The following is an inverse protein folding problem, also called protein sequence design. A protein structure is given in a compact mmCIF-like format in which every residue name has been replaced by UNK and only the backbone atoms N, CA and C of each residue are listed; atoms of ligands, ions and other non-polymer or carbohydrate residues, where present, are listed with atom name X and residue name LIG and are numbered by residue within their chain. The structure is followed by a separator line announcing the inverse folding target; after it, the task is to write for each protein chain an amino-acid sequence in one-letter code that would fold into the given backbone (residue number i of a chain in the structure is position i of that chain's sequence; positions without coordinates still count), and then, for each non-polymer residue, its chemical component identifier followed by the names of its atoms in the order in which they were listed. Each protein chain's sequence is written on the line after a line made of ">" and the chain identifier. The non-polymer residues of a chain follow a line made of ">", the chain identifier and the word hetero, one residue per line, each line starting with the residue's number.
data_IF_926926755080
#
_entry.id   IF_926926755080
#
_cell.length_a   1.000
_cell.length_b   1.000
_cell.length_c   1.000
_cell.angle_alpha   90.00
_cell.angle_beta   90.00
_cell.angle_gamma   90.00
#
_symmetry.space_group_name_H-M   'P 1'
#
loop_
_entity.id
_entity.type
_entity.pdbx_description
1 polymer ?
#
# COMPACT_ATOMS: atom_id res chain seq x y z
N UNK A 1 44.78 -5.43 15.41
CA UNK A 1 43.19 -5.46 14.87
C UNK A 1 44.11 -4.56 13.61
N UNK A 2 44.09 -5.36 12.36
CA UNK A 2 44.13 -4.18 11.31
C UNK A 2 42.72 -4.13 10.78
N UNK A 3 42.60 -2.35 11.03
CA UNK A 3 41.32 -1.80 10.33
C UNK A 3 40.95 -2.25 8.89
N UNK A 4 40.34 -2.68 8.08
CA UNK A 4 40.31 -2.69 6.75
C UNK A 4 39.06 -1.55 6.61
N UNK A 5 39.45 -0.09 6.53
CA UNK A 5 38.65 0.84 6.61
C UNK A 5 38.72 1.10 4.53
N UNK A 6 39.01 0.27 4.03
CA UNK A 6 38.86 0.07 2.62
C UNK A 6 38.55 -1.22 1.38
N UNK A 7 37.18 -1.15 1.77
CA UNK A 7 36.52 -2.26 0.77
C UNK A 7 36.04 -1.75 -0.29
N UNK A 8 36.72 -1.24 -1.36
CA UNK A 8 35.87 -0.59 -3.07
C UNK A 8 34.48 -1.48 -3.39
N UNK A 9 34.56 -2.96 -3.05
CA UNK A 9 33.34 -3.80 -3.37
C UNK A 9 32.10 -3.48 -2.56
N UNK A 10 32.16 -2.99 -1.26
CA UNK A 10 31.31 -2.57 -0.39
C UNK A 10 30.98 -0.96 -1.03
N UNK A 11 31.31 -0.21 -1.83
CA UNK A 11 30.93 1.40 -2.05
C UNK A 11 29.70 1.25 -3.02
N UNK A 12 28.99 1.81 -2.81
CA UNK A 12 27.43 2.19 -3.13
C UNK A 12 27.92 2.92 -4.78
N UNK A 13 28.98 3.85 -4.55
CA UNK A 13 29.10 4.97 -5.58
C UNK A 13 30.52 5.14 -5.38
N UNK A 14 31.50 5.64 -6.35
CA UNK A 14 32.50 6.38 -6.27
C UNK A 14 32.74 7.82 -5.37
N UNK A 15 31.51 8.74 -5.38
CA UNK A 15 30.85 9.56 -4.82
C UNK A 15 30.18 9.19 -3.40
N UNK A 16 30.88 9.50 -2.90
CA UNK A 16 30.52 9.14 -1.31
C UNK A 16 29.47 10.48 -1.49
N UNK A 17 28.26 9.44 -0.96
CA UNK A 17 26.86 10.33 0.18
C UNK A 17 25.87 10.99 -1.73
N UNK A 18 26.65 10.49 -2.51
CA UNK A 18 26.38 10.95 -3.96
C UNK A 18 26.64 12.48 -4.30
N UNK A 19 27.77 12.95 -3.74
CA UNK A 19 28.68 14.41 -3.99
C UNK A 19 28.19 14.94 -5.51
N UNK A 20 27.74 15.86 -5.95
CA UNK A 20 27.73 16.19 -7.30
C UNK A 20 27.02 15.34 -8.26
N UNK A 21 26.40 14.62 -7.81
CA UNK A 21 24.73 13.86 -8.56
C UNK A 21 23.70 14.66 -8.36
N UNK A 22 22.88 14.56 -9.83
CA UNK A 22 21.56 15.46 -9.42
C UNK A 22 20.72 14.36 -8.98
N UNK A 23 19.45 13.76 -8.35
CA UNK A 23 18.73 13.40 -8.63
C UNK A 23 17.97 13.28 -10.02
N UNK A 24 17.51 12.11 -10.74
CA UNK A 24 17.49 11.91 -12.11
C UNK A 24 15.61 11.97 -12.04
N UNK A 25 15.60 12.41 -13.42
CA UNK A 25 13.87 13.21 -13.28
C UNK A 25 12.68 12.17 -13.46
N UNK A 26 13.80 10.76 -13.73
CA UNK A 26 12.87 9.37 -13.98
C UNK A 26 11.89 9.37 -15.36
N UNK A 27 12.02 10.46 -15.90
CA UNK A 27 11.29 10.92 -17.58
C UNK A 27 10.90 9.56 -17.81
N UNK A 28 11.89 8.45 -18.01
CA UNK A 28 11.50 7.14 -18.92
C UNK A 28 10.63 6.59 -18.19
N UNK A 29 10.35 6.26 -16.67
CA UNK A 29 9.64 5.33 -15.40
C UNK A 29 8.00 6.43 -16.15
N UNK A 30 7.88 7.56 -15.78
CA UNK A 30 6.28 8.32 -16.44
C UNK A 30 6.57 8.14 -17.38
N UNK A 31 6.73 8.09 -18.92
CA UNK A 31 6.66 7.91 -20.00
C UNK A 31 6.01 6.35 -20.25
N UNK A 32 6.51 5.08 -19.58
CA UNK A 32 6.14 4.42 -19.05
C UNK A 32 4.71 4.04 -18.66
N UNK A 33 4.58 4.67 -17.59
CA UNK A 33 3.13 4.91 -16.56
C UNK A 33 2.13 5.36 -17.82
N UNK A 34 2.20 6.47 -18.47
CA UNK A 34 1.70 7.21 -19.07
C UNK A 34 1.00 6.04 -20.41
N UNK A 35 2.33 5.25 -20.90
CA UNK A 35 1.77 4.40 -21.84
C UNK A 35 0.84 3.02 -21.37
N UNK A 36 0.97 2.49 -20.04
CA UNK A 36 0.37 1.73 -19.38
C UNK A 36 -0.78 2.28 -18.78
N UNK A 37 -1.15 3.56 -18.35
CA UNK A 37 -2.59 4.07 -18.39
C UNK A 37 -3.24 4.66 -19.23
N UNK A 38 -2.80 4.37 -20.85
CA UNK A 38 -3.05 5.14 -21.85
C UNK A 38 -4.70 5.09 -22.51
N UNK A 39 -5.10 3.66 -21.65
CA UNK A 39 -6.55 2.95 -22.13
C UNK A 39 -7.11 3.73 -21.04
N UNK A 40 -7.10 4.14 -20.18
CA UNK A 40 -8.40 4.75 -19.44
C UNK A 40 -7.31 6.51 -19.04
N UNK A 41 -7.53 7.19 -19.60
CA UNK A 41 -6.76 9.11 -19.62
C UNK A 41 -7.63 9.55 -18.98
N UNK A 42 -8.84 9.47 -18.78
CA UNK A 42 -9.95 9.66 -17.85
C UNK A 42 -9.62 10.14 -16.33
N UNK A 43 -9.59 8.39 -16.09
CA UNK A 43 -9.55 7.81 -14.65
C UNK A 43 -8.02 8.59 -14.17
N UNK A 44 -7.26 8.04 -15.03
CA UNK A 44 -5.87 8.27 -14.62
C UNK A 44 -5.51 9.84 -14.47
N UNK A 45 -6.36 10.77 -15.05
CA UNK A 45 -6.35 12.02 -14.95
C UNK A 45 -7.37 12.60 -13.56
N UNK A 46 -8.25 11.96 -13.41
CA UNK A 46 -9.52 12.12 -12.34
C UNK A 46 -8.94 11.65 -10.85
N UNK A 47 -7.87 10.45 -10.57
CA UNK A 47 -7.14 10.09 -9.95
C UNK A 47 -6.15 10.88 -9.10
N UNK A 48 -5.13 11.38 -10.38
CA UNK A 48 -4.19 12.60 -10.24
C UNK A 48 -4.53 14.02 -9.64
N UNK A 49 -5.43 14.37 -10.21
CA UNK A 49 -6.49 15.63 -9.98
C UNK A 49 -7.15 16.00 -8.78
N UNK A 50 -8.13 14.63 -8.64
CA UNK A 50 -8.59 14.76 -7.21
C UNK A 50 -8.71 14.36 -6.04
N UNK A 51 -7.61 13.07 -6.73
CA UNK A 51 -7.13 11.91 -5.69
C UNK A 51 -6.01 12.67 -4.41
N UNK A 52 -6.29 11.74 -3.18
CA UNK A 52 -4.93 12.03 -2.50
C UNK A 52 -4.66 10.18 -2.56
N UNK A 53 -2.71 10.54 -2.38
CA UNK A 53 -1.60 9.57 -2.73
C UNK A 53 -2.36 8.61 -1.82
N UNK A 54 -2.15 7.45 -2.27
CA UNK A 54 -2.85 6.06 -1.65
C UNK A 54 -1.35 5.35 -1.39
N UNK A 55 0.11 6.37 -1.70
CA UNK A 55 1.17 5.71 -1.58
C UNK A 55 1.67 5.46 -0.23
N UNK A 56 1.80 6.76 0.69
CA UNK A 56 3.29 7.29 1.47
C UNK A 56 1.92 8.20 2.48
N UNK A 57 2.89 8.37 3.82
CA UNK A 57 1.98 8.94 4.37
C UNK A 57 2.32 10.92 4.26
N UNK A 58 2.70 11.13 3.24
CA UNK A 58 3.03 12.41 3.04
C UNK A 58 2.02 13.09 2.51
N UNK A 59 0.64 12.70 2.03
CA UNK A 59 -0.81 12.85 1.89
C UNK A 59 -0.76 13.91 0.19
N UNK A 60 -0.41 13.60 -0.68
CA UNK A 60 -0.04 14.49 -1.62
C UNK A 60 -1.63 14.89 -2.46
N UNK A 61 -2.38 15.58 -2.36
CA UNK A 61 -3.52 15.96 -2.45
C UNK A 61 -3.15 16.77 -4.40
N UNK A 62 -4.27 16.15 -5.50
CA UNK A 62 -4.44 16.84 -6.36
C UNK A 62 -2.69 16.81 -7.07
N UNK A 63 -1.79 17.53 -7.63
CA UNK A 63 -0.90 17.87 -7.72
C UNK A 63 0.21 18.01 -6.58
N UNK A 64 -0.37 18.67 -5.69
CA UNK A 64 0.55 19.31 -4.49
C UNK A 64 -0.17 18.78 -3.27
N UNK A 65 1.47 18.52 -2.71
CA UNK A 65 2.03 18.30 -0.96
C UNK A 65 1.48 19.75 0.16
N UNK A 66 1.87 19.39 1.62
CA UNK A 66 1.94 20.28 2.52
C UNK A 66 3.71 21.01 2.42
N UNK A 67 4.72 20.67 1.71
CA UNK A 67 5.97 20.49 2.08
C UNK A 67 6.97 21.34 1.09
N UNK A 68 6.69 21.24 -0.44
CA UNK A 68 7.60 21.70 -1.01
C UNK A 68 6.32 22.57 -2.55
N UNK A 69 6.69 23.61 -2.37
CA UNK A 69 6.12 24.43 -3.85
C UNK A 69 6.12 23.74 -4.96
N UNK A 70 4.83 23.83 -5.87
CA UNK A 70 4.96 23.39 -7.27
C UNK A 70 3.90 21.86 -7.17
N UNK A 71 4.53 21.68 -8.20
CA UNK A 71 3.92 19.86 -8.75
C UNK A 71 5.10 19.06 -7.60
N UNK A 72 4.03 18.00 -7.28
CA UNK A 72 4.23 16.72 -6.53
C UNK A 72 4.15 15.43 -7.34
N UNK A 73 4.69 15.00 -8.00
CA UNK A 73 4.43 14.26 -8.48
C UNK A 73 5.83 12.84 -8.60
N UNK A 74 5.64 11.50 -7.61
CA UNK A 74 6.95 10.64 -7.29
C UNK A 74 6.51 9.70 -8.23
N UNK A 75 7.62 8.80 -8.34
CA UNK A 75 7.27 7.80 -9.09
C UNK A 75 6.44 6.73 -8.62
N UNK A 76 6.79 6.24 -7.22
CA UNK A 76 5.97 5.56 -6.30
C UNK A 76 4.25 5.76 -6.49
N UNK A 77 3.78 7.37 -6.75
CA UNK A 77 2.35 7.56 -6.92
C UNK A 77 2.01 6.73 -8.36
N UNK A 78 2.99 7.64 -9.26
CA UNK A 78 2.90 6.93 -10.57
C UNK A 78 2.51 5.66 -11.05
N UNK A 79 3.61 4.16 -9.94
CA UNK A 79 3.50 3.26 -10.18
C UNK A 79 2.31 2.40 -9.24
N UNK A 80 1.63 3.31 -8.47
CA UNK A 80 0.20 2.76 -8.07
C UNK A 80 -0.72 3.54 -8.60
N UNK A 81 -0.68 4.28 -9.48
CA UNK A 81 -1.71 4.87 -10.72
C UNK A 81 -1.81 3.52 -11.72
N UNK A 82 -0.74 2.90 -12.01
CA UNK A 82 -1.14 1.67 -12.63
C UNK A 82 -2.08 0.68 -12.05
N UNK A 83 -1.75 0.70 -11.20
CA UNK A 83 -2.46 -0.65 -10.22
C UNK A 83 -4.20 0.28 -10.14
N UNK A 84 -4.30 1.18 -9.57
CA UNK A 84 -5.55 1.76 -9.55
C UNK A 84 -6.32 1.73 -11.22
N UNK A 85 -5.38 2.33 -12.34
CA UNK A 85 -5.91 2.03 -13.59
C UNK A 85 -6.21 0.55 -13.60
N UNK A 86 -5.54 -0.12 -13.85
CA UNK A 86 -5.58 -1.94 -13.87
C UNK A 86 -6.68 -2.36 -14.62
N UNK A 87 -6.98 -2.88 -15.52
CA UNK A 87 -8.40 -3.68 -16.49
C UNK A 87 -8.40 -4.84 -15.55
N UNK A 88 -9.77 -4.93 -15.59
CA UNK A 88 -10.06 -6.75 -15.01
C UNK A 88 -9.39 -7.49 -16.40
N UNK A 89 -9.01 -8.27 -14.91
CA UNK A 89 -7.92 -9.83 -16.11
C UNK A 89 -9.45 -10.69 -16.11
N UNK A 90 -8.81 -11.86 -17.29
CA UNK A 90 -9.50 -12.89 -17.28
C UNK A 90 -9.68 -13.59 -16.21
N UNK A 91 -11.14 -13.96 -15.40
CA UNK A 91 -11.13 -14.57 -14.76
C UNK A 91 -11.42 -15.98 -14.71
N UNK A 92 -11.08 -16.49 -16.04
CA UNK A 92 -11.85 -18.21 -16.22
C UNK A 92 -10.33 -18.95 -15.89
N UNK A 93 -9.54 -18.25 -16.05
CA UNK A 93 -7.86 -18.34 -15.50
C UNK A 93 -7.94 -19.04 -14.39
N UNK A 94 -8.72 -18.66 -13.15
CA UNK A 94 -9.07 -19.12 -11.68
C UNK A 94 -9.61 -20.66 -11.68
N UNK A 95 -9.99 -20.92 -12.37
CA UNK A 95 -10.81 -21.94 -12.53
C UNK A 95 -10.08 -23.24 -12.01
N UNK A 96 -9.29 -23.05 -12.54
CA UNK A 96 -7.62 -24.15 -11.98
C UNK A 96 -6.80 -23.02 -12.05
N UNK A 97 -6.10 -23.42 -10.40
CA UNK A 97 -5.14 -22.43 -9.96
C UNK A 97 -3.90 -23.31 -9.88
N UNK A 98 -3.40 -24.14 -10.39
CA UNK A 98 -2.22 -25.32 -10.30
C UNK A 98 -1.32 -24.41 -10.57
N UNK A 99 -1.44 -23.30 -11.73
CA UNK A 99 -0.27 -22.29 -12.36
C UNK A 99 -0.15 -21.29 -11.20
N UNK A 100 -0.40 -20.90 -10.36
CA UNK A 100 -0.11 -20.11 -9.31
C UNK A 100 1.05 -20.32 -8.93
N UNK A 101 1.61 -21.82 -8.40
CA UNK A 101 2.95 -21.67 -7.65
C UNK A 101 3.99 -21.75 -8.50
N UNK A 102 4.03 -21.31 -10.53
CA UNK A 102 5.01 -21.14 -11.27
C UNK A 102 4.57 -19.54 -11.58
N UNK A 103 4.34 -18.60 -10.67
CA UNK A 103 4.35 -17.20 -10.99
C UNK A 103 4.88 -16.41 -9.77
N UNK A 104 5.54 -15.24 -10.46
CA UNK A 104 6.38 -14.35 -9.11
C UNK A 104 4.95 -13.41 -9.19
N UNK A 105 5.12 -13.28 -7.82
CA UNK A 105 4.09 -11.90 -7.44
C UNK A 105 4.01 -10.27 -8.48
N UNK A 106 4.78 -10.33 -9.32
CA UNK A 106 5.12 -9.69 -10.54
C UNK A 106 4.22 -9.76 -11.16
N UNK A 107 4.48 -10.50 -11.73
CA UNK A 107 3.67 -11.25 -13.30
C UNK A 107 2.00 -11.66 -12.43
N UNK A 108 1.89 -11.72 -11.21
CA UNK A 108 0.61 -11.82 -10.65
C UNK A 108 -0.21 -10.57 -10.52
N UNK A 109 0.35 -9.18 -10.65
CA UNK A 109 -0.13 -7.92 -10.46
C UNK A 109 -0.11 -7.81 -12.06
N UNK A 110 0.82 -8.07 -12.59
CA UNK A 110 0.91 -7.48 -14.45
C UNK A 110 -0.47 -7.91 -14.84
N UNK A 111 -1.06 -9.09 -14.62
CA UNK A 111 -2.51 -9.94 -14.84
C UNK A 111 -3.42 -8.68 -15.31
N UNK A 112 -3.62 -7.81 -13.81
CA UNK A 112 -4.73 -7.35 -13.94
C UNK A 112 -5.43 -6.83 -12.37
N UNK A 113 -6.79 -6.44 -12.40
CA UNK A 113 -7.65 -6.43 -11.27
C UNK A 113 -8.56 -7.59 -11.23
N UNK A 114 -8.84 -8.73 -9.50
CA UNK A 114 -9.64 -9.18 -9.16
C UNK A 114 -10.95 -8.06 -9.12
N UNK A 115 -12.27 -8.28 -10.47
CA UNK A 115 -12.99 -7.43 -10.74
C UNK A 115 -14.32 -8.18 -9.91
N UNK A 116 -14.44 -8.91 -9.81
CA UNK A 116 -15.80 -10.13 -8.79
C UNK A 116 -15.34 -11.00 -7.83
N UNK A 117 -16.17 -10.47 -6.65
CA UNK A 117 -16.07 -11.84 -5.40
C UNK A 117 -15.83 -13.19 -6.28
N UNK A 118 -15.25 -13.98 -5.25
CA UNK A 118 -14.53 -15.60 -6.18
C UNK A 118 -14.88 -16.69 -4.44
N UNK A 119 -14.99 -17.26 -5.40
CA UNK A 119 -15.38 -18.44 -4.03
C UNK A 119 -14.28 -20.01 -4.70
N UNK A 120 -13.64 -20.53 -3.84
CA UNK A 120 -12.88 -22.20 -3.32
C UNK A 120 -13.65 -22.37 -2.33
N UNK A 121 -13.87 -23.36 -2.45
CA UNK A 121 -14.39 -24.52 -1.73
C UNK A 121 -13.68 -25.47 -1.56
N UNK A 122 -12.84 -26.39 -0.35
CA UNK A 122 -11.79 -27.36 0.04
C UNK A 122 -12.45 -28.42 -0.96
N UNK A 123 -10.90 -28.47 -1.34
CA UNK A 123 -11.48 -29.78 -2.57
C UNK A 123 -11.53 -29.53 -4.46
N UNK A 124 -11.84 -28.46 -4.44
CA UNK A 124 -12.03 -27.39 -5.72
C UNK A 124 -10.65 -27.31 -6.31
N UNK A 125 -10.40 -27.27 -7.46
CA UNK A 125 -9.23 -27.18 -8.44
C UNK A 125 -8.79 -25.89 -8.33
N UNK A 126 -9.91 -24.57 -8.48
CA UNK A 126 -10.10 -23.35 -8.82
C UNK A 126 -10.90 -22.66 -8.10
N UNK A 127 -11.20 -21.19 -8.64
CA UNK A 127 -12.32 -20.58 -7.49
C UNK A 127 -13.24 -20.58 -8.77
N UNK A 128 -14.66 -19.95 -8.38
CA UNK A 128 -15.69 -19.73 -9.16
C UNK A 128 -15.99 -18.48 -8.95
N UNK A 129 -16.78 -17.48 -9.68
CA UNK A 129 -17.47 -16.35 -9.63
C UNK A 129 -18.32 -16.63 -8.75
N UNK A 130 -18.66 -15.86 -7.91
CA UNK A 130 -20.20 -15.45 -7.27
C UNK A 130 -20.34 -14.24 -6.85
N UNK A 131 -21.86 -14.07 -6.83
CA UNK A 131 -22.49 -12.94 -6.51
C UNK A 131 -22.08 -12.09 -5.12
N UNK A 132 -21.98 -10.70 -4.78
CA UNK A 132 -21.84 -10.10 -3.84
C UNK A 132 -22.40 -10.60 -2.19
N UNK A 133 -23.52 -10.85 -2.90
CA UNK A 133 -24.78 -11.29 -2.28
C UNK A 133 -24.42 -12.67 -1.61
N UNK A 134 -24.01 -14.14 -1.98
CA UNK A 134 -23.48 -14.88 -1.96
C UNK A 134 -22.43 -14.57 -0.89
N UNK A 135 -21.31 -13.39 -1.40
CA UNK A 135 -19.67 -13.51 -0.85
C UNK A 135 -20.16 -12.88 0.56
N UNK A 136 -21.37 -11.81 1.05
CA UNK A 136 -21.66 -11.42 1.83
C UNK A 136 -22.22 -12.50 3.13
N UNK A 137 -22.96 -12.81 2.66
CA UNK A 137 -23.65 -14.21 3.66
C UNK A 137 -22.62 -15.33 3.48
N UNK A 138 -21.95 -15.83 2.85
CA UNK A 138 -20.72 -16.64 3.30
C UNK A 138 -20.00 -16.21 4.58
N UNK A 139 -19.35 -14.79 4.39
CA UNK A 139 -18.83 -14.21 5.15
C UNK A 139 -19.67 -13.95 6.89
N UNK A 140 -20.94 -13.62 6.36
CA UNK A 140 -21.35 -13.17 7.44
C UNK A 140 -22.16 -14.53 8.45
N UNK A 141 -22.30 -15.93 7.72
CA UNK A 141 -22.80 -16.99 8.32
C UNK A 141 -21.86 -17.51 8.83
N UNK A 142 -20.88 -17.57 8.51
CA UNK A 142 -18.74 -18.00 8.93
C UNK A 142 -18.91 -17.47 10.44
N UNK A 143 -18.76 -16.07 10.28
CA UNK A 143 -18.74 -15.19 11.57
C UNK A 143 -19.75 -15.64 12.64
N UNK A 144 -21.23 -15.82 12.40
CA UNK A 144 -21.99 -16.00 13.08
C UNK A 144 -21.97 -17.23 13.90
N UNK A 145 -20.92 -18.37 13.18
CA UNK A 145 -20.76 -19.80 13.40
C UNK A 145 -19.56 -19.78 14.01
N UNK A 146 -18.52 -19.04 13.83
CA UNK A 146 -17.55 -19.18 14.69
C UNK A 146 -17.45 -18.42 15.84
N UNK A 147 -18.49 -17.19 16.08
CA UNK A 147 -18.28 -16.67 17.25
C UNK A 147 -17.58 -15.30 17.06
N UNK A 148 -17.52 -14.60 17.80
CA UNK A 148 -16.37 -13.33 18.22
C UNK A 148 -14.84 -13.79 18.89
N UNK A 149 -15.30 -15.04 19.37
CA UNK A 149 -13.75 -15.70 20.12
C UNK A 149 -12.97 -16.07 19.53
N UNK A 150 -13.54 -16.73 18.25
CA UNK A 150 -13.00 -17.48 17.39
C UNK A 150 -12.91 -16.72 15.64
N UNK A 151 -13.10 -15.55 15.80
CA UNK A 151 -12.82 -14.26 14.66
C UNK A 151 -11.58 -13.75 14.72
N UNK A 152 -11.38 -13.31 13.67
CA UNK A 152 -9.87 -12.08 13.91
C UNK A 152 -10.39 -11.32 12.38
N UNK A 153 -9.77 -10.06 12.27
CA UNK A 153 -9.94 -9.25 11.50
C UNK A 153 -8.84 -8.53 11.15
N UNK A 154 -8.25 -8.52 9.68
CA UNK A 154 -6.50 -7.19 10.20
C UNK A 154 -7.05 -6.54 8.35
N UNK A 155 -6.72 -5.06 8.93
CA UNK A 155 -6.78 -4.06 8.20
C UNK A 155 -6.16 -3.90 7.35
N UNK A 156 -5.96 -3.57 6.36
CA UNK A 156 -4.10 -3.12 5.42
C UNK A 156 -4.82 -1.07 5.75
N UNK A 157 -3.41 -1.00 5.37
CA UNK A 157 -2.96 0.66 5.72
C UNK A 157 -3.41 0.90 4.19
N UNK A 158 -3.03 0.86 3.13
CA UNK A 158 -3.28 1.00 1.21
C UNK A 158 -4.71 0.94 1.28
N UNK A 159 -5.24 2.59 0.76
CA UNK A 159 -6.74 2.57 0.03
C UNK A 159 -7.80 2.29 1.38
N UNK A 160 -7.63 2.20 2.28
CA UNK A 160 -8.76 2.27 3.57
C UNK A 160 -8.86 3.84 4.04
N UNK A 161 -9.75 4.75 3.91
CA UNK A 161 -10.12 5.81 4.65
C UNK A 161 -10.00 5.97 6.27
N UNK A 162 -9.71 6.63 6.58
CA UNK A 162 -10.26 6.43 8.06
C UNK A 162 -11.55 6.49 8.94
N UNK A 163 -12.90 6.71 7.74
CA UNK A 163 -13.77 6.52 8.24
C UNK A 163 -14.29 4.62 8.10
N UNK A 164 -13.64 4.27 6.80
CA UNK A 164 -13.16 2.78 6.90
C UNK A 164 -12.62 1.68 8.21
N UNK A 165 -12.26 2.42 8.17
CA UNK A 165 -11.40 2.16 9.71
C UNK A 165 -12.06 2.14 10.98
N UNK A 166 -12.67 3.57 11.19
CA UNK A 166 -13.89 3.32 12.45
C UNK A 166 -15.27 2.48 12.22
N UNK A 167 -15.20 2.46 11.17
CA UNK A 167 -16.30 1.66 10.83
C UNK A 167 -16.52 -0.03 11.02
N UNK A 168 -15.21 -0.27 10.76
CA UNK A 168 -14.76 -1.31 10.67
C UNK A 168 -14.09 -1.96 12.06
N UNK A 169 -13.80 -1.24 12.51
CA UNK A 169 -13.15 -1.41 14.65
C UNK A 169 -14.97 -0.99 15.25
N UNK A 170 -16.04 -0.27 14.79
CA UNK A 170 -17.63 -0.19 15.54
C UNK A 170 -18.31 -1.47 15.10
N UNK A 171 -18.14 -2.05 13.86
CA UNK A 171 -18.64 -3.34 13.06
C UNK A 171 -17.77 -4.89 14.29
N UNK A 172 -16.52 -5.12 13.95
CA UNK A 172 -15.84 -5.63 14.56
C UNK A 172 -16.38 -5.78 16.69
N UNK A 173 -16.42 -4.85 17.02
CA UNK A 173 -16.53 -4.83 18.36
C UNK A 173 -18.43 -5.06 18.65
N UNK A 174 -19.43 -4.57 17.68
CA UNK A 174 -20.53 -4.74 17.99
C UNK A 174 -21.32 -6.41 17.58
N UNK A 175 -19.77 -7.09 16.99
CA UNK A 175 -19.83 -8.39 16.17
C UNK A 175 -19.43 -9.67 17.40
N UNK A 176 -18.72 -8.83 18.66
CA UNK A 176 -17.94 -9.55 19.76
C UNK A 176 -16.59 -10.16 19.37
N UNK A 177 -16.07 -9.42 18.32
CA UNK A 177 -14.83 -9.65 17.58
C UNK A 177 -13.81 -8.82 18.80
N UNK A 178 -12.89 -9.41 19.40
CA UNK A 178 -11.73 -9.02 19.82
C UNK A 178 -10.32 -8.67 19.18
N UNK A 179 -10.34 -9.59 18.35
CA UNK A 179 -9.27 -10.17 17.91
C UNK A 179 -9.13 -8.91 16.35
N UNK A 180 -8.97 -7.79 16.69
CA UNK A 180 -8.87 -6.72 15.19
C UNK A 180 -7.52 -6.37 15.53
N UNK A 181 -6.83 -6.23 14.23
CA UNK A 181 -5.65 -5.61 14.25
C UNK A 181 -5.66 -5.09 13.23
N UNK A 182 -4.41 -4.32 12.47
CA UNK A 182 -4.03 -3.44 11.42
C UNK A 182 -2.67 -3.56 10.64
N UNK A 183 -1.78 -3.04 10.01
CA UNK A 183 -0.45 -2.96 9.49
C UNK A 183 0.31 -1.54 10.04
N UNK A 184 -0.33 -1.50 10.41
CA UNK A 184 0.22 -0.43 12.09
C UNK A 184 1.08 -0.69 13.26
N UNK A 185 0.33 -2.30 13.32
CA UNK A 185 1.15 -3.08 14.13
C UNK A 185 2.20 -3.07 14.04
N UNK A 186 2.70 -3.84 12.64
CA UNK A 186 4.17 -4.52 12.82
C UNK A 186 4.77 -2.86 12.45
N UNK A 187 4.64 -2.14 11.29
CA UNK A 187 5.21 -1.18 11.42
C UNK A 187 5.07 0.39 12.31
N UNK A 188 4.46 0.58 13.48
CA UNK A 188 4.50 2.05 14.02
C UNK A 188 4.07 1.45 16.04
N UNK A 189 3.98 -0.14 16.13
CA UNK A 189 3.66 -0.39 17.44
C UNK A 189 4.80 0.02 18.25
N UNK A 190 6.16 -0.02 17.97
CA UNK A 190 6.89 0.14 19.01
C UNK A 190 7.59 1.21 19.08
N UNK A 191 7.06 2.13 17.54
CA UNK A 191 7.76 3.92 17.90
C UNK A 191 6.45 4.47 18.49
N UNK A 192 5.66 3.55 18.99
CA UNK A 192 3.99 4.81 19.48
C UNK A 192 4.79 4.45 20.79
N UNK A 193 4.57 3.09 20.80
CA UNK A 193 5.21 2.87 22.54
C UNK A 193 6.38 3.56 23.31
N UNK A 194 7.78 3.94 22.26
CA UNK A 194 8.75 4.53 22.35
C UNK A 194 8.71 6.39 22.87
N UNK A 195 7.96 6.85 22.06
CA UNK A 195 7.85 8.09 22.03
C UNK A 195 6.40 8.60 23.23
N UNK A 196 5.96 7.22 23.39
CA UNK A 196 4.42 7.86 24.43
C UNK A 196 5.17 7.65 25.94
N UNK A 197 6.28 6.60 25.87
CA UNK A 197 6.94 6.53 27.22
C UNK A 197 7.88 7.70 27.32
N UNK A 198 8.69 8.34 26.34
CA UNK A 198 9.93 9.33 26.95
C UNK A 198 9.22 10.55 26.63
N UNK A 199 8.67 10.90 25.86
CA UNK A 199 7.67 12.49 25.78
C UNK A 199 6.22 12.76 25.88
N UNK A 200 5.86 11.53 26.33
CA UNK A 200 4.04 11.32 26.18
C UNK A 200 3.10 11.78 25.17
N UNK A 201 3.48 11.69 24.10
CA UNK A 201 3.16 11.74 22.39
C UNK A 201 3.55 10.31 21.95
N UNK A 202 2.20 9.94 21.16
CA UNK A 202 2.34 8.77 20.76
C UNK A 202 2.78 8.83 18.91
N UNK A 203 2.81 9.96 18.16
CA UNK A 203 2.96 10.70 17.07
C UNK A 203 4.16 11.77 16.80
N UNK A 204 4.61 11.56 15.26
CA UNK A 204 5.22 12.69 14.86
C UNK A 204 4.92 13.86 15.46
N UNK A 205 6.40 14.36 15.98
CA UNK A 205 6.55 15.81 16.84
C UNK A 205 6.68 16.85 15.94
N UNK A 206 7.20 16.64 14.68
CA UNK A 206 7.78 17.78 13.50
C UNK A 206 6.71 17.17 12.34
N UNK A 207 6.73 18.16 11.51
CA UNK A 207 6.15 18.26 10.29
C UNK A 207 7.63 18.27 9.27
N UNK A 208 7.72 18.21 7.81
CA UNK A 208 8.16 18.00 6.77
C UNK A 208 8.64 19.29 6.68
N UNK A 209 8.09 20.14 6.84
CA UNK A 209 8.70 21.75 6.55
C UNK A 209 9.86 22.22 7.48
N UNK A 210 9.76 21.60 9.11
CA UNK A 210 10.39 21.57 10.27
C UNK A 210 11.66 20.95 9.52
N UNK A 211 11.66 20.08 8.93
CA UNK A 211 13.01 19.22 8.30
C UNK A 211 13.80 20.10 7.27
N UNK A 212 13.12 21.08 6.36
CA UNK A 212 13.74 22.07 5.51
C UNK A 212 14.66 23.14 6.60
N UNK A 213 13.79 23.50 7.39
CA UNK A 213 14.44 24.83 8.34
C UNK A 213 15.37 24.23 9.27
N UNK A 214 15.63 22.46 9.18
CA UNK A 214 16.64 22.71 10.45
C UNK A 214 18.32 22.47 9.98
N UNK A 215 19.01 22.66 10.98
CA UNK A 215 20.97 23.15 10.32
C UNK A 215 21.21 21.60 10.27
N UNK A 216 20.50 20.64 10.84
CA UNK A 216 21.52 19.15 10.76
C UNK A 216 20.18 18.28 10.83
N UNK A 217 20.04 17.17 9.61
CA UNK A 217 19.01 16.11 9.71
C UNK A 217 19.96 14.46 10.12
N UNK A 218 19.55 13.66 10.73
CA UNK A 218 20.38 12.52 11.25
C UNK A 218 19.04 11.45 10.50
N UNK A 219 19.54 10.30 9.59
CA UNK A 219 18.54 9.46 9.22
C UNK A 219 19.54 8.21 9.68
#
# INVERSE_FOLDING_TARGET
>A
MARRLWNPKSWVSLSPNGIGHTKPNHLGEMARVAVNVRRTPKRAWKILNEGVCDGCALGVAGFHDWTLDGIHLCTTRLKLLEVNCAPAFDHSVLSDISWLRNRTGVELREMGRLAYPMRRRRGEKGFARISWDDALDAVGLGIRAAGGDRTAIYLTSRGLTNESYYVAGKAARAMGIANIDSAARTCHAPSTIGLKSTIGVAASTCSLQDVLETDVVVL
#
